data_IF_025132417605
#
_entry.id   IF_025132417605
#
_cell.length_a   1.000
_cell.length_b   1.000
_cell.length_c   1.000
_cell.angle_alpha   90.00
_cell.angle_beta   90.00
_cell.angle_gamma   90.00
#
_symmetry.space_group_name_H-M   'P 1'
#
loop_
_entity.id
_entity.type
_entity.pdbx_description
1 polymer ?
#
# COMPACT_ATOMS: atom_id res chain seq x y z
N UNK A 1 -12.35 -52.24 -27.50
CA UNK A 1 -12.78 -52.19 -26.05
C UNK A 1 -13.85 -50.96 -26.18
N UNK A 2 -14.81 -51.61 -25.45
CA UNK A 2 -16.20 -50.53 -25.39
C UNK A 2 -15.90 -49.70 -24.02
N UNK A 3 -15.32 -48.21 -24.29
CA UNK A 3 -15.12 -47.25 -22.96
C UNK A 3 -16.35 -47.17 -22.25
N UNK A 4 -17.03 -47.56 -21.45
CA UNK A 4 -18.30 -46.97 -21.18
C UNK A 4 -18.61 -45.54 -20.82
N UNK A 5 -19.86 -45.32 -21.37
CA UNK A 5 -19.76 -43.64 -21.34
C UNK A 5 -19.76 -42.98 -19.55
N UNK A 6 -20.14 -44.41 -18.38
CA UNK A 6 -20.20 -44.30 -16.99
C UNK A 6 -18.93 -44.18 -16.61
N UNK A 7 -17.85 -44.16 -16.96
CA UNK A 7 -16.30 -44.24 -17.14
C UNK A 7 -15.97 -42.84 -17.30
N UNK A 8 -16.93 -42.39 -18.41
CA UNK A 8 -15.94 -40.88 -18.92
C UNK A 8 -16.89 -39.60 -17.55
N UNK A 9 -17.86 -40.12 -17.27
CA UNK A 9 -18.79 -39.56 -16.22
C UNK A 9 -17.78 -39.35 -14.81
N UNK A 10 -17.25 -40.25 -14.60
CA UNK A 10 -16.81 -40.33 -13.19
C UNK A 10 -15.03 -39.47 -13.48
N UNK A 11 -14.47 -39.96 -14.60
CA UNK A 11 -13.43 -39.14 -14.69
C UNK A 11 -13.57 -36.98 -14.91
N UNK A 12 -14.43 -36.79 -14.72
CA UNK A 12 -15.12 -35.58 -14.96
C UNK A 12 -15.36 -35.02 -13.65
N UNK A 13 -15.46 -35.86 -12.38
CA UNK A 13 -15.52 -35.51 -11.06
C UNK A 13 -14.83 -35.08 -10.31
N UNK A 14 -13.68 -35.65 -10.85
CA UNK A 14 -12.25 -35.46 -10.18
C UNK A 14 -11.33 -34.16 -10.27
N UNK A 15 -11.76 -33.72 -10.90
CA UNK A 15 -10.83 -32.12 -11.48
C UNK A 15 -11.67 -30.93 -10.36
N UNK A 16 -12.51 -31.02 -9.75
CA UNK A 16 -13.28 -29.78 -9.18
C UNK A 16 -12.43 -29.26 -7.52
N UNK A 17 -11.07 -29.99 -7.13
CA UNK A 17 -9.94 -29.75 -6.38
C UNK A 17 -9.55 -27.70 -7.01
N UNK A 18 -10.81 -26.97 -6.50
CA UNK A 18 -10.16 -26.03 -7.00
C UNK A 18 -9.66 -25.29 -5.89
N UNK A 19 -8.45 -25.22 -6.05
CA UNK A 19 -7.35 -24.61 -5.11
C UNK A 19 -7.99 -23.38 -4.21
N UNK A 20 -8.75 -23.52 -3.03
CA UNK A 20 -8.90 -22.14 -2.34
C UNK A 20 -7.57 -21.53 -1.89
N UNK A 21 -6.96 -21.00 -2.35
CA UNK A 21 -5.87 -20.33 -1.39
C UNK A 21 -6.70 -19.64 -0.86
N UNK A 22 -6.35 -19.87 0.69
CA UNK A 22 -6.84 -18.55 1.66
C UNK A 22 -5.86 -17.31 1.37
N UNK A 23 -6.58 -16.10 0.83
CA UNK A 23 -5.95 -14.91 0.84
C UNK A 23 -5.57 -14.53 2.01
N UNK A 24 -3.93 -14.54 2.08
CA UNK A 24 -3.13 -14.72 2.96
C UNK A 24 -2.46 -13.22 2.93
N UNK A 25 -2.80 -12.50 4.56
CA UNK A 25 -2.41 -10.95 4.55
C UNK A 25 -1.08 -10.88 5.72
N UNK A 26 0.10 -10.45 5.19
CA UNK A 26 0.98 -9.88 6.47
C UNK A 26 0.31 -8.26 6.77
N UNK A 27 0.56 -8.52 7.74
CA UNK A 27 0.73 -7.08 8.81
C UNK A 27 1.44 -6.07 8.92
N UNK A 28 1.86 -5.18 8.56
CA UNK A 28 3.02 -4.39 8.87
C UNK A 28 3.08 -3.39 9.70
N UNK A 29 3.91 -3.25 11.20
CA UNK A 29 3.88 -1.29 11.49
C UNK A 29 4.54 -0.87 10.65
N UNK A 30 4.31 -0.22 9.92
CA UNK A 30 4.95 1.02 8.70
C UNK A 30 5.03 2.39 10.32
N UNK A 31 6.40 2.25 10.34
CA UNK A 31 6.54 3.42 11.06
C UNK A 31 7.39 4.58 9.87
N UNK A 32 6.75 6.04 10.26
CA UNK A 32 7.25 7.39 8.79
C UNK A 32 7.70 8.36 10.17
N UNK A 33 9.27 8.19 9.68
CA UNK A 33 9.71 9.92 10.48
C UNK A 33 9.63 10.74 9.50
N UNK A 34 9.96 12.00 9.63
CA UNK A 34 9.61 13.43 9.33
C UNK A 34 10.80 13.97 9.16
N UNK A 35 11.22 15.06 7.83
CA UNK A 35 12.09 15.97 8.36
C UNK A 35 12.00 16.87 9.31
N UNK A 36 12.81 17.69 9.86
CA UNK A 36 11.95 19.20 10.03
C UNK A 36 12.06 19.96 9.22
N UNK A 37 10.73 20.87 9.08
CA UNK A 37 10.33 21.66 8.53
C UNK A 37 9.31 22.81 9.42
N UNK A 38 9.07 23.81 8.53
CA UNK A 38 8.29 24.88 8.94
C UNK A 38 6.65 24.56 8.15
N UNK A 39 5.79 24.70 8.51
CA UNK A 39 4.25 24.79 7.91
C UNK A 39 3.21 23.54 8.91
N UNK A 40 1.96 23.17 8.41
CA UNK A 40 1.25 22.47 9.36
C UNK A 40 1.68 21.39 8.92
N UNK A 41 1.14 20.05 9.40
CA UNK A 41 1.19 18.94 9.07
C UNK A 41 1.51 18.74 7.96
N UNK A 42 2.12 17.74 7.58
CA UNK A 42 2.10 16.93 6.11
C UNK A 42 0.80 15.94 6.20
N UNK A 43 0.06 15.58 5.07
CA UNK A 43 -0.43 14.86 4.21
C UNK A 43 0.48 13.28 3.89
N UNK A 44 0.13 12.09 4.01
CA UNK A 44 1.22 11.67 3.43
C UNK A 44 -0.18 10.10 2.88
N UNK A 45 0.36 9.55 1.98
CA UNK A 45 -0.44 8.66 1.36
C UNK A 45 0.42 7.44 1.14
N UNK A 46 -0.50 6.32 1.48
CA UNK A 46 0.34 5.00 1.76
C UNK A 46 -0.09 3.79 0.18
N UNK A 47 0.26 3.76 -0.60
CA UNK A 47 0.02 3.31 -2.03
C UNK A 47 0.50 1.79 -2.30
N UNK A 48 -0.38 0.75 -2.74
CA UNK A 48 0.57 -0.44 -3.37
C UNK A 48 0.29 -0.12 -5.26
N UNK A 49 1.65 -0.06 -5.41
CA UNK A 49 1.80 0.15 -6.80
C UNK A 49 2.03 -0.90 -7.25
N UNK A 50 1.48 -1.06 -8.54
CA UNK A 50 1.49 -2.82 -8.99
C UNK A 50 2.54 -3.01 -10.12
N UNK A 51 3.01 -3.87 -10.29
CA UNK A 51 4.57 -4.23 -11.24
C UNK A 51 4.50 -3.52 -12.83
N UNK A 52 3.36 -3.12 -13.22
CA UNK A 52 3.29 -2.09 -14.20
C UNK A 52 3.36 -0.58 -13.89
N UNK A 53 3.97 -0.55 -12.47
CA UNK A 53 3.55 1.00 -12.45
C UNK A 53 2.05 1.55 -12.20
N UNK A 54 1.14 1.34 -11.80
CA UNK A 54 0.32 1.78 -11.31
C UNK A 54 -0.65 1.75 -9.93
N UNK A 55 -1.66 2.71 -9.91
CA UNK A 55 -2.19 2.66 -8.25
C UNK A 55 -2.72 1.16 -8.13
N UNK A 56 -2.63 0.34 -7.44
CA UNK A 56 -3.62 -0.64 -7.14
C UNK A 56 -4.80 -0.39 -6.01
N UNK A 57 -4.06 -0.21 -4.92
CA UNK A 57 -4.88 0.65 -3.66
C UNK A 57 -4.19 1.26 -3.03
N UNK A 58 -5.10 2.31 -2.00
CA UNK A 58 -4.97 3.03 -1.12
C UNK A 58 -4.63 2.40 -0.04
N UNK A 59 -3.77 1.85 1.36
CA UNK A 59 -3.46 1.33 2.35
C UNK A 59 -3.70 2.10 3.25
N UNK A 60 -3.14 3.61 3.47
CA UNK A 60 -3.23 4.62 4.59
C UNK A 60 -3.55 5.71 3.96
N UNK A 61 -4.07 6.56 4.47
CA UNK A 61 -3.94 8.17 4.82
C UNK A 61 -3.58 8.85 5.95
N UNK A 62 -2.48 9.93 5.72
CA UNK A 62 -2.45 10.63 7.45
C UNK A 62 -2.90 11.88 6.24
N UNK A 63 -3.60 12.58 7.39
CA UNK A 63 -4.12 13.67 6.94
C UNK A 63 -5.77 13.59 6.49
N UNK A 64 -7.03 13.55 7.82
CA UNK A 64 -8.14 13.73 8.23
C UNK A 64 -8.92 14.57 6.94
N UNK A 65 -8.57 15.41 6.36
CA UNK A 65 -9.12 16.76 5.73
C UNK A 65 -9.64 16.45 4.22
N UNK A 66 -10.41 16.07 3.92
CA UNK A 66 -10.37 16.07 2.36
C UNK A 66 -10.48 17.06 1.46
N UNK A 67 -10.40 18.64 2.30
CA UNK A 67 -10.40 20.00 0.78
C UNK A 67 -8.94 19.89 0.91
N UNK A 68 -8.01 19.14 1.42
CA UNK A 68 -6.40 19.26 0.98
C UNK A 68 -5.88 17.99 0.05
N UNK A 69 -6.87 16.93 0.06
CA UNK A 69 -6.42 15.93 -0.75
C UNK A 69 -6.07 16.03 -2.34
N UNK A 70 -6.55 17.05 -2.74
CA UNK A 70 -6.23 17.53 -4.24
C UNK A 70 -4.83 18.17 -4.37
N UNK A 71 -3.66 18.36 -3.12
CA UNK A 71 -2.49 18.51 -3.17
C UNK A 71 -1.69 17.29 -3.43
N UNK A 72 -2.35 16.53 -3.41
CA UNK A 72 -1.62 15.19 -3.64
C UNK A 72 -2.46 14.50 -5.07
N UNK A 73 -1.98 15.20 -6.21
CA UNK A 73 -2.20 15.08 -7.51
C UNK A 73 -2.66 13.85 -8.03
N UNK A 74 -1.26 13.31 -8.20
CA UNK A 74 -1.21 11.37 -8.45
C UNK A 74 -2.49 10.76 -8.01
N UNK A 75 -1.88 10.82 -6.25
CA UNK A 75 -2.87 9.32 -5.83
C UNK A 75 -4.76 10.04 -5.63
N UNK A 76 -4.69 11.65 -5.99
CA UNK A 76 -5.92 11.79 -5.80
C UNK A 76 -6.81 11.65 -7.51
N UNK A 77 -6.25 11.98 -8.01
CA UNK A 77 -6.60 10.94 -9.58
C UNK A 77 -6.95 9.63 -9.60
N UNK A 78 -6.37 9.03 -8.88
CA UNK A 78 -6.62 7.51 -8.88
C UNK A 78 -7.43 6.97 -7.95
N UNK A 79 -7.68 8.13 -6.57
CA UNK A 79 -8.29 7.93 -5.76
C UNK A 79 -10.23 8.39 -6.11
N UNK A 80 -9.97 9.43 -7.04
CA UNK A 80 -11.61 9.76 -7.29
C UNK A 80 -12.06 8.75 -8.77
N UNK A 81 -11.51 7.77 -8.74
CA UNK A 81 -12.21 6.31 -9.59
C UNK A 81 -11.97 5.47 -8.59
N UNK A 82 -11.85 5.79 -7.40
CA UNK A 82 -11.28 4.09 -6.57
C UNK A 82 -12.98 3.87 -5.44
N UNK A 83 -12.91 2.55 -5.33
CA UNK A 83 -14.27 2.42 -4.56
C UNK A 83 -13.72 2.37 -2.83
N UNK A 84 -12.29 2.50 -2.69
CA UNK A 84 -11.56 2.22 -1.40
C UNK A 84 -11.99 3.51 -0.39
N UNK A 85 -13.05 2.79 0.91
CA UNK A 85 -13.45 3.56 1.64
C UNK A 85 -12.32 4.30 3.06
N UNK A 86 -11.97 5.38 2.83
CA UNK A 86 -10.88 5.98 2.64
C UNK A 86 -11.39 6.32 4.97
N UNK A 87 -12.48 6.02 5.03
CA UNK A 87 -12.27 6.33 6.81
C UNK A 87 -11.74 5.33 7.82
N UNK A 88 -11.91 4.58 6.84
CA UNK A 88 -11.27 3.23 7.69
C UNK A 88 -9.90 3.39 8.01
N UNK A 89 -9.08 4.01 6.94
CA UNK A 89 -7.32 3.87 6.88
C UNK A 89 -7.28 5.12 6.93
N UNK A 90 -8.00 6.26 7.61
CA UNK A 90 -7.06 7.77 7.47
C UNK A 90 -6.81 8.04 9.28
N UNK A 91 -5.98 8.58 9.09
CA UNK A 91 -5.37 9.12 10.63
C UNK A 91 -5.43 10.91 10.31
N UNK A 92 -4.75 11.22 11.65
CA UNK A 92 -3.96 12.72 11.41
C UNK A 92 -3.05 12.21 10.58
N UNK A 93 -2.40 13.97 10.12
CA UNK A 93 -1.39 14.29 9.47
C UNK A 93 -0.17 14.65 10.20
N UNK A 94 1.18 14.83 9.71
CA UNK A 94 2.47 14.36 10.29
C UNK A 94 3.13 15.71 10.46
N UNK A 95 3.68 16.29 11.72
CA UNK A 95 3.95 17.32 11.77
C UNK A 95 5.50 17.13 11.09
N UNK A 96 6.72 18.33 10.81
CA UNK A 96 7.68 18.14 11.17
C UNK A 96 8.58 17.76 12.30
N UNK A 97 9.58 17.12 11.72
CA UNK A 97 10.26 16.28 12.98
C UNK A 97 9.97 15.26 13.69
N UNK A 98 8.38 14.83 13.73
CA UNK A 98 7.22 14.16 14.20
C UNK A 98 7.48 12.60 13.60
N UNK A 99 6.94 11.56 14.00
CA UNK A 99 6.76 10.35 13.66
C UNK A 99 5.66 9.83 13.89
N UNK A 100 5.44 9.34 12.26
CA UNK A 100 3.96 8.22 12.88
C UNK A 100 3.83 6.81 12.89
N UNK A 101 2.99 6.25 13.33
CA UNK A 101 2.75 4.80 13.03
C UNK A 101 1.46 4.15 12.78
N UNK A 102 1.20 3.81 11.49
CA UNK A 102 0.23 2.99 10.85
C UNK A 102 0.47 1.10 10.78
N UNK A 103 -0.58 0.47 11.03
CA UNK A 103 -0.78 -1.00 10.68
C UNK A 103 -0.99 -0.96 9.23
N UNK A 104 -0.37 -1.34 8.60
CA UNK A 104 -0.48 -1.72 6.65
C UNK A 104 -0.81 -3.48 7.00
N UNK A 105 -1.75 -4.16 5.80
CA UNK A 105 -1.77 -4.96 5.61
C UNK A 105 -1.53 -5.29 4.02
N UNK A 106 -1.21 -6.48 3.61
CA UNK A 106 -0.51 -6.66 2.63
C UNK A 106 -0.83 -8.19 2.09
N UNK A 107 -1.45 -7.78 0.71
CA UNK A 107 -1.51 -9.67 0.42
C UNK A 107 -0.28 -10.32 0.23
N UNK A 108 -0.24 -11.28 0.91
CA UNK A 108 1.19 -12.31 0.46
C UNK A 108 1.59 -12.77 -0.58
N UNK A 109 0.12 -12.86 -1.74
CA UNK A 109 0.37 -13.26 -3.24
C UNK A 109 1.29 -11.73 -4.28
N UNK A 110 1.16 -10.30 -3.52
CA UNK A 110 1.87 -9.67 -4.26
C UNK A 110 3.40 -9.71 -3.56
N UNK A 111 3.91 -10.14 -2.95
CA UNK A 111 5.54 -9.81 -2.21
C UNK A 111 6.18 -10.57 -3.16
N UNK A 112 7.25 -10.21 -3.53
CA UNK A 112 8.19 -10.67 -4.87
C UNK A 112 7.62 -11.01 -6.03
N UNK A 113 6.64 -10.24 -6.33
CA UNK A 113 5.82 -10.02 -7.68
C UNK A 113 5.89 -8.18 -8.36
N UNK A 114 7.64 -7.73 -8.14
CA UNK A 114 7.55 -6.89 -8.90
C UNK A 114 6.91 -5.52 -8.19
N UNK A 115 5.42 -6.08 -7.00
CA UNK A 115 4.56 -4.58 -6.76
C UNK A 115 5.38 -3.76 -5.73
N UNK A 116 5.17 -2.85 -5.28
CA UNK A 116 5.93 -1.49 -4.68
C UNK A 116 5.12 -0.87 -3.88
N UNK A 117 5.33 -0.27 -2.50
CA UNK A 117 4.65 0.52 -1.31
C UNK A 117 5.23 1.97 -1.86
N UNK A 118 4.45 2.94 -2.45
CA UNK A 118 4.96 4.50 -2.70
C UNK A 118 4.30 5.10 -1.53
N UNK A 119 5.07 6.20 -1.20
CA UNK A 119 4.91 7.25 -0.22
C UNK A 119 4.67 8.19 -1.16
N UNK A 120 3.79 9.40 -0.89
CA UNK A 120 3.31 10.62 -1.31
C UNK A 120 3.29 11.50 0.23
N UNK A 121 4.38 12.56 -0.31
CA UNK A 121 4.08 13.85 0.51
C UNK A 121 3.30 15.22 0.27
N UNK A 122 2.64 15.78 1.05
CA UNK A 122 2.28 17.23 0.92
C UNK A 122 2.01 17.86 1.83
N UNK A 123 2.50 19.09 2.38
CA UNK A 123 2.09 20.06 3.13
C UNK A 123 1.48 21.47 2.21
N UNK A 124 0.20 21.73 3.31
CA UNK A 124 -0.57 22.66 2.83
C UNK A 124 -0.14 23.65 2.17
N UNK A 125 -0.15 24.25 1.07
CA UNK A 125 0.90 25.36 -0.02
C UNK A 125 1.60 25.15 -0.25
N UNK A 126 2.60 24.14 0.00
CA UNK A 126 4.04 23.14 -0.31
C UNK A 126 4.55 22.63 -0.81
N UNK A 127 5.48 22.23 -1.71
CA UNK A 127 5.63 21.16 -2.64
C UNK A 127 4.81 19.97 -2.36
N UNK A 128 4.55 18.94 -3.38
CA UNK A 128 4.00 17.84 -3.33
C UNK A 128 5.44 16.98 -4.18
N UNK A 129 5.46 15.84 -3.24
CA UNK A 129 6.33 14.85 -3.56
C UNK A 129 5.45 13.67 -3.81
N UNK A 130 5.39 13.25 -5.25
CA UNK A 130 4.90 12.12 -5.88
C UNK A 130 5.85 10.61 -5.22
N UNK A 131 6.74 10.59 -5.10
CA UNK A 131 7.52 9.57 -4.60
C UNK A 131 8.26 10.18 -4.01
N UNK A 132 7.89 9.97 -2.76
CA UNK A 132 9.05 10.67 -1.34
C UNK A 132 9.35 9.56 -0.67
N UNK A 133 8.80 8.38 -0.87
CA UNK A 133 9.54 7.03 -0.45
C UNK A 133 9.08 6.31 -1.92
N UNK A 134 9.84 5.05 -1.96
CA UNK A 134 9.46 3.99 -2.96
C UNK A 134 9.88 2.77 -2.05
N UNK A 135 9.44 1.63 -1.81
CA UNK A 135 9.79 0.47 -1.32
C UNK A 135 9.68 -0.49 -2.32
N UNK A 136 10.45 -1.73 -2.80
CA UNK A 136 10.23 -3.02 -3.56
C UNK A 136 8.88 -3.60 -2.28
N UNK A 137 8.02 -4.58 -3.16
CA UNK A 137 7.91 -5.33 -1.93
C UNK A 137 8.22 -7.10 -2.17
N UNK A 138 9.39 -6.33 -2.00
CA UNK A 138 10.56 -7.74 -1.05
C UNK A 138 11.14 -7.99 -0.34
N UNK A 139 11.26 -8.90 0.10
CA UNK A 139 11.05 -9.82 1.28
C UNK A 139 12.41 -8.77 2.06
N UNK A 140 13.62 -8.91 1.43
CA UNK A 140 14.86 -7.94 1.43
C UNK A 140 14.49 -6.48 2.29
N UNK A 141 14.08 -5.73 1.29
CA UNK A 141 13.90 -4.44 1.28
C UNK A 141 12.44 -4.11 2.30
N UNK A 142 11.41 -4.87 2.59
CA UNK A 142 10.74 -4.70 4.02
C UNK A 142 11.45 -4.23 5.07
N UNK A 143 12.51 -5.37 5.03
CA UNK A 143 13.53 -5.43 6.43
C UNK A 143 14.46 -4.35 6.38
N UNK A 144 14.46 -3.60 5.78
CA UNK A 144 15.52 -2.37 5.29
C UNK A 144 14.92 -1.21 5.70
N UNK A 145 15.62 0.20 6.26
CA UNK A 145 14.86 1.67 6.19
C UNK A 145 15.09 2.11 4.88
N UNK A 146 14.32 2.31 4.39
CA UNK A 146 13.60 3.10 3.16
C UNK A 146 14.14 4.74 3.29
N UNK A 147 14.96 5.03 2.89
CA UNK A 147 15.17 6.91 3.12
C UNK A 147 14.20 7.41 1.97
N UNK A 148 13.77 8.69 2.79
CA UNK A 148 12.95 9.49 1.52
C UNK A 148 13.45 10.89 1.11
N UNK A 149 12.91 11.26 0.07
CA UNK A 149 13.09 12.44 -0.77
C UNK A 149 12.86 13.54 -0.84
N UNK A 150 11.35 13.63 -0.02
CA UNK A 150 11.01 15.48 0.28
C UNK A 150 10.75 15.27 1.88
N UNK A 151 9.28 15.62 2.40
CA UNK A 151 8.91 15.33 3.44
C UNK A 151 9.29 14.28 4.90
N UNK A 152 9.37 13.34 4.04
CA UNK A 152 9.42 11.69 4.97
C UNK A 152 11.58 11.74 4.88
N UNK A 153 11.86 11.41 6.18
CA UNK A 153 13.22 11.33 6.42
C UNK A 153 13.61 9.59 5.90
N UNK A 154 12.50 9.11 6.50
CA UNK A 154 12.74 7.45 6.43
C UNK A 154 11.11 6.41 6.48
N UNK A 155 11.26 5.78 6.13
CA UNK A 155 10.19 4.55 5.77
C UNK A 155 11.08 3.34 6.77
N UNK A 156 10.30 2.29 8.02
CA UNK A 156 10.83 1.21 8.25
C UNK A 156 9.36 0.31 9.00
N UNK A 157 9.13 -0.66 7.95
CA UNK A 157 8.04 -2.01 8.39
C UNK A 157 8.99 -2.92 8.86
N UNK A 158 7.79 -2.81 10.27
CA UNK A 158 8.28 -4.33 10.72
C UNK A 158 6.84 -5.56 10.84
N UNK A 159 7.00 -6.51 10.32
CA UNK A 159 6.24 -7.09 10.03
C UNK A 159 5.53 -7.98 11.62
N UNK A 160 4.13 -7.75 11.82
CA UNK A 160 3.57 -8.10 13.19
C UNK A 160 3.33 -9.52 13.39
N UNK A 161 3.75 -10.16 14.01
CA UNK A 161 3.60 -11.64 14.42
C UNK A 161 1.78 -11.55 14.79
#
# INVERSE_FOLDING_TARGET
MKISIKFLLLLFFVTLFSSHSFAQSSKFKCMIQMNSYEGEGAYIIISLINPKGAYEKTLSVLGPDKQWYNTLKEWHKFQTKSNVKLSAITGASVGGGDRAMRTIEIDDTKLNKGYKLRFESAVEEQKYHVTDVEIPLTTEALAERASGKGYIKFVKLNKVQ
#
